data_IF_993894969836
#
_entry.id   IF_993894969836
#
_cell.length_a   1.000
_cell.length_b   1.000
_cell.length_c   1.000
_cell.angle_alpha   90.00
_cell.angle_beta   90.00
_cell.angle_gamma   90.00
#
_symmetry.space_group_name_H-M   'P 1'
#
loop_
_entity.id
_entity.type
_entity.pdbx_description
1 polymer ?
#
# COMPACT_ATOMS: atom_id res chain seq x y z
N UNK A 1 -1.66 8.70 4.12
CA UNK A 1 -3.87 9.65 4.58
C UNK A 1 -3.51 10.06 4.99
N UNK A 2 -4.04 12.05 5.26
CA UNK A 2 -3.62 12.64 5.90
C UNK A 2 -3.70 12.48 7.57
N UNK A 3 -4.10 11.51 7.99
CA UNK A 3 -4.11 10.91 9.35
C UNK A 3 -3.85 9.75 9.63
N UNK A 4 -3.46 8.61 8.84
CA UNK A 4 -2.55 7.47 9.01
C UNK A 4 -1.93 7.15 7.65
N UNK A 5 -0.79 6.26 8.34
CA UNK A 5 0.27 5.51 7.73
C UNK A 5 -0.67 4.56 6.64
N UNK A 6 -0.17 4.78 5.14
CA UNK A 6 -1.45 3.62 4.76
C UNK A 6 -0.21 2.43 4.70
N UNK A 7 0.75 1.79 5.02
CA UNK A 7 1.56 0.77 5.34
C UNK A 7 1.22 0.29 6.86
N UNK A 8 0.50 1.01 7.76
CA UNK A 8 0.23 0.09 9.16
C UNK A 8 -1.22 0.01 8.88
N UNK A 9 -2.11 0.65 8.46
CA UNK A 9 -3.50 -0.01 7.69
C UNK A 9 -3.52 -1.02 6.94
N UNK A 10 -2.76 -0.96 6.00
CA UNK A 10 -2.28 -3.05 5.34
C UNK A 10 -1.45 -3.70 6.29
N UNK A 11 -0.90 -3.58 6.71
CA UNK A 11 -0.53 -4.26 8.10
C UNK A 11 -1.90 -5.05 9.51
N UNK A 12 -2.98 -3.96 9.51
CA UNK A 12 -3.64 -4.21 10.12
C UNK A 12 -4.64 -5.06 9.54
N UNK A 13 -5.27 -4.80 8.43
CA UNK A 13 -6.33 -5.55 7.91
C UNK A 13 -5.83 -6.85 7.22
N UNK A 14 -4.08 -7.16 6.98
CA UNK A 14 -3.68 -8.51 6.75
C UNK A 14 -3.06 -9.52 8.17
N UNK A 15 -3.54 -8.80 8.95
CA UNK A 15 -3.78 -9.58 10.61
C UNK A 15 -5.34 -10.48 10.54
N UNK A 16 -6.09 -9.81 10.06
CA UNK A 16 -7.89 -10.54 9.95
C UNK A 16 -8.35 -10.22 8.71
N UNK A 17 -7.89 -10.36 7.76
CA UNK A 17 -8.16 -10.71 6.14
C UNK A 17 -6.97 -10.36 4.89
N UNK A 18 -7.42 -11.74 4.23
CA UNK A 18 -6.89 -12.45 2.61
C UNK A 18 -7.71 -11.11 1.67
N UNK A 19 -8.05 -9.90 1.76
CA UNK A 19 -8.97 -9.06 1.17
C UNK A 19 -7.74 -8.69 -0.17
N UNK A 20 -7.99 -8.24 -1.34
CA UNK A 20 -6.82 -7.89 -2.51
C UNK A 20 -7.01 -6.62 -1.75
N UNK A 21 -5.32 -6.00 -1.81
CA UNK A 21 -5.16 -4.75 -1.41
C UNK A 21 -4.39 -4.31 -2.48
N UNK A 22 -4.33 -2.85 -2.97
CA UNK A 22 -3.79 -2.13 -3.92
C UNK A 22 -3.38 -0.71 -3.48
N UNK A 23 -2.38 -0.57 -3.04
CA UNK A 23 -1.98 0.70 -3.13
C UNK A 23 -1.54 1.66 -3.77
N UNK A 24 -2.37 2.92 -3.67
CA UNK A 24 -2.25 4.14 -4.42
C UNK A 24 -1.67 5.80 -4.19
N UNK A 25 -0.63 6.17 -4.52
CA UNK A 25 0.36 6.61 -4.06
C UNK A 25 0.57 7.66 -5.16
N UNK A 26 1.10 8.88 -4.88
CA UNK A 26 2.17 9.86 -5.89
C UNK A 26 3.33 10.01 -5.51
N UNK A 27 3.65 9.28 -4.60
CA UNK A 27 5.03 8.92 -4.11
C UNK A 27 5.76 8.00 -5.35
N UNK A 28 6.44 8.26 -6.08
CA UNK A 28 7.75 7.61 -7.01
C UNK A 28 8.67 7.14 -6.46
N UNK A 29 8.86 6.51 -4.88
CA UNK A 29 9.76 5.85 -4.43
C UNK A 29 10.23 4.69 -3.99
N UNK A 30 10.46 3.89 -4.90
CA UNK A 30 10.47 2.63 -5.22
C UNK A 30 10.55 1.86 -3.77
N UNK A 31 11.02 2.44 -2.85
CA UNK A 31 11.61 1.58 -1.21
C UNK A 31 9.98 1.35 -0.98
N UNK A 32 8.77 2.89 -0.90
CA UNK A 32 7.78 2.33 -0.37
C UNK A 32 7.20 1.42 -0.92
N UNK A 33 7.38 0.93 -2.27
CA UNK A 33 6.65 0.12 -3.22
C UNK A 33 6.60 -0.99 -2.59
N UNK A 34 8.23 -1.32 -2.34
CA UNK A 34 8.91 -2.78 -2.04
C UNK A 34 8.06 -3.16 -0.35
N UNK A 35 8.09 -1.69 0.04
CA UNK A 35 8.14 -2.17 1.62
C UNK A 35 6.13 -2.34 1.54
N UNK A 36 5.71 -1.69 0.66
CA UNK A 36 3.99 -2.16 0.58
C UNK A 36 3.86 -3.66 0.03
N UNK A 37 4.53 -4.23 -0.40
CA UNK A 37 4.40 -5.52 -1.39
C UNK A 37 4.95 -6.43 -0.16
N UNK A 38 5.94 -6.44 0.42
CA UNK A 38 6.39 -7.21 1.50
C UNK A 38 5.74 -6.89 2.79
N UNK A 39 4.50 -6.22 3.22
CA UNK A 39 3.99 -6.26 3.93
C UNK A 39 2.16 -6.96 3.87
N UNK A 40 2.31 -7.25 2.32
CA UNK A 40 1.23 -8.08 1.90
C UNK A 40 0.37 -7.25 1.11
N UNK A 41 0.55 -6.14 0.34
CA UNK A 41 0.11 -5.52 -0.65
C UNK A 41 0.14 -6.59 -1.90
N UNK A 42 -1.00 -6.59 -2.77
CA UNK A 42 -0.58 -7.30 -3.72
C UNK A 42 -0.74 -6.41 -5.30
N UNK A 43 -0.46 -5.29 -4.46
CA UNK A 43 -0.36 -4.20 -6.37
C UNK A 43 -0.41 -2.96 -5.64
N UNK A 44 0.68 -2.49 -6.28
CA UNK A 44 0.79 -0.67 -6.39
C UNK A 44 0.95 0.10 -7.81
N UNK A 45 0.22 1.37 -7.84
CA UNK A 45 -0.19 2.48 -8.91
C UNK A 45 -0.06 3.59 -8.35
N UNK A 46 0.99 4.53 -9.22
CA UNK A 46 1.52 5.62 -9.09
C UNK A 46 0.51 5.94 -9.73
N UNK A 47 -0.36 7.72 -9.04
CA UNK A 47 -1.05 8.52 -9.37
C UNK A 47 -0.54 9.52 -10.29
N UNK A 48 -0.38 10.68 -11.01
CA UNK A 48 -2.11 10.32 -11.95
C UNK A 48 -1.76 9.09 -12.89
N UNK A 49 -2.87 8.23 -12.90
CA UNK A 49 -2.94 7.26 -14.16
C UNK A 49 -4.12 7.71 -15.29
N UNK A 50 -4.30 7.95 -16.27
CA UNK A 50 -4.40 8.12 -17.69
C UNK A 50 -5.54 6.81 -17.56
#
# INVERSE_FOLDING_TARGET
MPEFDGLDVCREIRKSSDVPILFLSARDEEIDRVLGLEIGGDDYVTKPFS
#
